data_IF_037253764597
#
_entry.id   IF_037253764597
#
_cell.length_a   1.000
_cell.length_b   1.000
_cell.length_c   1.000
_cell.angle_alpha   90.00
_cell.angle_beta   90.00
_cell.angle_gamma   90.00
#
_symmetry.space_group_name_H-M   'P 1'
#
loop_
_entity.id
_entity.type
_entity.pdbx_description
1 polymer ?
#
# COMPACT_ATOMS: atom_id res chain seq x y z
N UNK A 1 2.50 -14.09 13.44
CA UNK A 1 2.12 -12.97 13.42
C UNK A 1 1.34 -12.21 12.31
N UNK A 2 -0.05 -11.75 12.09
CA UNK A 2 0.03 -10.73 11.07
C UNK A 2 0.13 -9.34 11.31
N UNK A 3 0.69 -8.46 10.92
CA UNK A 3 0.89 -7.10 11.21
C UNK A 3 0.01 -6.22 9.52
N UNK A 4 -0.55 -5.06 9.82
CA UNK A 4 -0.73 -4.32 8.91
C UNK A 4 -0.56 -3.14 9.30
N UNK A 5 -0.33 -2.03 8.43
CA UNK A 5 0.29 -1.32 8.99
C UNK A 5 -0.55 0.18 7.69
N UNK A 6 -0.93 1.45 8.11
CA UNK A 6 -1.74 2.44 7.29
C UNK A 6 -0.68 3.43 7.85
N UNK A 7 -0.39 3.92 6.55
CA UNK A 7 0.55 5.76 7.00
C UNK A 7 0.23 6.60 5.58
N UNK A 8 0.82 7.35 5.88
CA UNK A 8 0.79 8.77 4.19
C UNK A 8 1.70 8.47 3.93
N UNK A 9 2.96 7.47 4.33
CA UNK A 9 4.38 7.83 4.22
C UNK A 9 4.91 6.88 2.90
N UNK A 10 4.65 7.45 2.12
CA UNK A 10 4.78 6.20 0.44
C UNK A 10 6.01 6.02 0.53
N UNK A 11 7.56 6.88 1.17
CA UNK A 11 8.91 6.33 0.98
C UNK A 11 8.75 5.29 1.98
N UNK A 12 8.15 4.90 3.44
CA UNK A 12 8.50 3.63 3.76
C UNK A 12 7.60 2.57 3.15
N UNK A 13 6.63 2.58 2.67
CA UNK A 13 5.93 1.58 1.94
C UNK A 13 6.28 1.13 0.91
N UNK A 14 6.99 2.09 -0.12
CA UNK A 14 7.51 1.30 -1.34
C UNK A 14 9.53 0.83 -0.77
N UNK A 15 10.02 1.05 0.44
CA UNK A 15 10.95 0.67 0.64
C UNK A 15 10.40 -1.23 1.37
N UNK A 16 9.68 -1.04 2.15
CA UNK A 16 8.82 -2.35 2.22
C UNK A 16 8.50 -3.53 1.08
N UNK A 17 7.94 -3.17 0.13
CA UNK A 17 8.01 -3.68 -1.11
C UNK A 17 6.95 -5.50 -0.79
N UNK A 18 6.21 -5.12 0.34
CA UNK A 18 4.98 -5.48 0.76
C UNK A 18 3.69 -5.50 -0.03
N UNK A 19 2.60 -5.95 0.35
CA UNK A 19 1.06 -5.60 -0.57
C UNK A 19 0.92 -4.91 0.01
N UNK A 20 0.60 -3.95 -0.79
CA UNK A 20 0.32 -2.23 -0.81
C UNK A 20 -1.42 -2.80 -0.44
N UNK A 21 -2.94 -2.32 -0.42
CA UNK A 21 -4.14 -2.07 -0.13
C UNK A 21 -4.25 -0.18 -0.41
N UNK A 22 -4.36 0.19 -1.43
CA UNK A 22 -5.15 1.58 -1.61
C UNK A 22 -6.94 1.54 -1.40
N UNK A 23 -7.57 2.48 -0.70
CA UNK A 23 -8.42 2.92 -0.58
C UNK A 23 -9.04 3.83 -0.49
N UNK A 24 -10.05 4.10 -1.57
CA UNK A 24 -10.52 5.34 -1.56
C UNK A 24 -11.91 5.73 -1.88
N UNK A 25 -12.86 6.94 -0.97
CA UNK A 25 -13.84 7.13 -0.69
C UNK A 25 -14.99 5.40 -0.09
N UNK A 26 -13.90 4.60 0.47
CA UNK A 26 -14.04 3.33 1.08
C UNK A 26 -14.79 1.94 -0.05
N UNK A 27 -13.76 1.86 -1.17
CA UNK A 27 -13.53 0.98 -2.18
C UNK A 27 -12.31 0.88 -2.52
N UNK A 28 -11.83 -0.58 -2.74
CA UNK A 28 -10.26 -1.05 -2.53
C UNK A 28 -10.13 -0.81 -4.30
N UNK A 29 -9.21 0.12 -4.01
CA UNK A 29 -8.48 0.64 -5.89
C UNK A 29 -7.76 0.35 -6.63
N UNK A 30 -6.60 -0.17 -4.84
CA UNK A 30 -5.61 -0.99 -5.76
C UNK A 30 -5.10 -1.86 -4.69
N UNK A 31 -4.82 -3.25 -4.76
CA UNK A 31 -4.25 -4.52 -4.37
C UNK A 31 -2.96 -5.51 -5.25
N UNK A 32 -1.57 -4.59 -4.68
CA UNK A 32 -0.63 -5.42 -5.90
C UNK A 32 -0.24 -6.00 -4.67
N UNK A 33 0.77 -7.45 -4.25
CA UNK A 33 1.28 -8.27 -3.84
C UNK A 33 2.78 -7.60 -3.28
N UNK A 34 3.35 -6.87 -4.64
CA UNK A 34 4.58 -6.80 -4.56
C UNK A 34 4.38 -4.84 -4.77
N UNK A 35 4.01 -4.14 -4.34
CA UNK A 35 3.39 -2.83 -4.39
C UNK A 35 4.26 -2.10 -4.62
N UNK A 36 5.20 -1.37 -5.35
CA UNK A 36 5.38 0.03 -5.63
C UNK A 36 4.32 1.34 -5.51
N UNK A 37 4.55 2.60 -4.88
CA UNK A 37 3.75 3.21 -4.91
C UNK A 37 4.36 4.15 -6.69
N UNK A 38 3.70 3.46 -7.69
CA UNK A 38 3.98 3.91 -8.63
C UNK A 38 2.85 4.91 -9.02
N UNK A 39 2.66 6.15 -9.24
CA UNK A 39 1.94 7.07 -9.88
C UNK A 39 1.61 6.61 -11.33
N UNK A 40 0.46 6.39 -11.67
CA UNK A 40 -0.22 6.32 -13.34
C UNK A 40 -1.54 7.28 -12.95
#
# INVERSE_FOLDING_TARGET
TTVIMATHDAGIVDQMRKRVIEITGGTIIRDQARGVYGYS
#
